data_IF_185952564280
#
_entry.id   IF_185952564280
#
_cell.length_a   1.000
_cell.length_b   1.000
_cell.length_c   1.000
_cell.angle_alpha   90.00
_cell.angle_beta   90.00
_cell.angle_gamma   90.00
#
_symmetry.space_group_name_H-M   'P 1'
#
loop_
_entity.id
_entity.type
_entity.pdbx_description
1 polymer ?
#
# COMPACT_ATOMS: atom_id res chain seq x y z
N UNK A 1 4.66 4.89 54.77
CA UNK A 1 3.35 4.66 53.51
C UNK A 1 2.52 4.03 53.75
N UNK A 2 1.46 4.23 54.11
CA UNK A 2 0.27 2.99 54.25
C UNK A 2 -0.17 2.87 53.26
N UNK A 3 -0.23 1.39 52.34
CA UNK A 3 -0.58 1.48 50.98
C UNK A 3 -2.12 0.96 51.96
N UNK A 4 -3.20 1.36 51.05
CA UNK A 4 -4.78 1.41 51.67
C UNK A 4 -4.89 -0.61 50.80
N UNK A 5 -5.45 -0.91 51.25
CA UNK A 5 -5.91 -2.47 51.26
C UNK A 5 -6.83 -2.42 49.31
N UNK A 6 -7.51 -1.31 49.43
CA UNK A 6 -8.16 -1.11 48.08
C UNK A 6 -6.86 -0.98 46.96
N UNK A 7 -5.73 -0.25 46.73
CA UNK A 7 -5.01 -0.26 46.03
C UNK A 7 -4.23 -1.96 46.13
N UNK A 8 -4.02 -2.44 46.75
CA UNK A 8 -3.03 -4.02 46.87
C UNK A 8 -4.05 -4.81 46.13
N UNK A 9 -5.42 -4.85 46.44
CA UNK A 9 -6.83 -5.38 46.14
C UNK A 9 -6.38 -5.03 43.87
N UNK A 10 -6.83 -4.02 43.95
CA UNK A 10 -6.57 -3.56 42.60
C UNK A 10 -5.40 -3.80 41.57
N UNK A 11 -4.59 -4.18 42.56
CA UNK A 11 -3.01 -4.12 41.62
C UNK A 11 -2.78 -5.74 41.72
N UNK A 12 -3.77 -6.57 42.25
CA UNK A 12 -3.93 -8.22 41.87
C UNK A 12 -2.45 -8.43 43.28
N UNK A 13 -1.89 -7.86 44.15
CA UNK A 13 -1.17 -8.30 45.26
C UNK A 13 -1.34 -8.99 46.03
N UNK A 14 -3.21 -8.87 46.60
CA UNK A 14 -3.90 -9.56 47.48
C UNK A 14 -5.11 -10.02 46.94
N UNK A 15 -5.57 -11.07 47.15
CA UNK A 15 -6.91 -11.70 46.92
C UNK A 15 -7.89 -12.22 48.45
N UNK A 16 -8.99 -12.26 48.49
CA UNK A 16 -9.89 -12.99 49.45
C UNK A 16 -9.91 -14.36 49.33
N UNK A 17 -9.54 -15.13 50.17
CA UNK A 17 -9.72 -16.47 50.38
C UNK A 17 -11.25 -16.74 50.76
N UNK A 18 -11.53 -17.89 50.47
CA UNK A 18 -12.82 -18.59 50.81
C UNK A 18 -13.70 -18.34 51.73
N UNK A 19 -12.91 -17.89 53.06
CA UNK A 19 -13.26 -17.84 54.20
C UNK A 19 -13.12 -15.99 54.14
N UNK A 20 -13.01 -15.41 53.18
CA UNK A 20 -13.24 -13.52 53.65
C UNK A 20 -12.14 -13.21 53.68
N UNK A 21 -10.81 -13.46 53.98
CA UNK A 21 -9.69 -13.22 54.53
C UNK A 21 -8.40 -12.70 53.39
N UNK A 22 -8.23 -11.59 53.29
CA UNK A 22 -7.31 -10.92 52.32
C UNK A 22 -5.69 -11.53 52.59
N UNK A 23 -5.33 -12.44 51.51
CA UNK A 23 -4.13 -13.60 51.64
C UNK A 23 -3.05 -13.09 50.35
N UNK A 24 -1.96 -12.32 50.54
CA UNK A 24 -0.94 -12.34 49.77
C UNK A 24 -0.46 -13.20 48.99
N UNK A 25 -1.11 -12.75 47.39
CA UNK A 25 -0.47 -13.74 46.40
C UNK A 25 0.56 -14.15 46.12
N UNK A 26 1.67 -15.57 46.42
CA UNK A 26 2.75 -15.45 46.26
C UNK A 26 3.17 -16.14 44.83
N UNK A 27 3.98 -15.59 44.38
CA UNK A 27 4.33 -15.69 42.67
C UNK A 27 3.36 -15.39 41.41
N UNK A 28 3.64 -14.03 41.33
CA UNK A 28 3.61 -13.70 39.72
C UNK A 28 4.35 -12.93 39.34
N UNK A 29 5.49 -12.72 39.42
CA UNK A 29 6.48 -12.22 39.36
C UNK A 29 7.12 -13.00 37.68
N UNK A 30 6.77 -14.18 37.99
CA UNK A 30 7.12 -15.24 36.92
C UNK A 30 7.08 -15.89 35.77
N UNK A 31 5.82 -15.34 35.85
CA UNK A 31 4.61 -15.48 34.36
C UNK A 31 4.17 -14.41 33.31
N UNK A 32 4.62 -13.30 34.33
CA UNK A 32 4.70 -11.69 33.29
C UNK A 32 5.92 -11.95 32.30
N UNK A 33 6.90 -12.23 32.73
CA UNK A 33 8.24 -12.43 31.96
C UNK A 33 8.35 -13.48 30.76
N UNK A 34 7.61 -14.39 30.98
CA UNK A 34 7.56 -15.45 30.74
C UNK A 34 6.41 -15.74 28.73
N UNK A 35 5.64 -14.57 28.47
CA UNK A 35 4.84 -13.95 27.77
C UNK A 35 5.79 -12.78 27.10
N UNK A 36 6.40 -12.28 26.85
CA UNK A 36 6.86 -11.44 26.04
C UNK A 36 8.18 -11.95 25.41
N UNK A 37 7.39 -12.87 24.54
CA UNK A 37 8.42 -13.52 23.46
C UNK A 37 8.04 -12.13 22.34
N UNK A 38 8.75 -10.88 21.98
CA UNK A 38 8.36 -10.20 20.99
C UNK A 38 7.86 -11.12 20.21
N UNK A 39 6.05 -11.19 19.59
CA UNK A 39 5.42 -11.90 18.79
C UNK A 39 6.14 -10.57 17.81
N UNK A 40 7.40 -11.78 16.92
CA UNK A 40 7.79 -10.96 15.60
C UNK A 40 6.08 -10.30 15.25
N UNK A 41 6.11 -8.83 14.83
CA UNK A 41 5.26 -8.35 13.58
C UNK A 41 5.79 -9.11 12.40
N UNK A 42 4.55 -9.91 11.76
CA UNK A 42 5.02 -10.25 10.37
C UNK A 42 5.57 -9.23 10.07
N UNK A 43 7.03 -9.80 9.65
CA UNK A 43 8.26 -9.10 9.02
C UNK A 43 7.03 -8.24 7.41
N UNK A 44 7.27 -6.70 7.72
CA UNK A 44 6.65 -6.14 6.55
C UNK A 44 7.44 -6.57 5.25
N UNK A 45 7.21 -7.68 4.75
CA UNK A 45 8.02 -8.24 3.94
C UNK A 45 7.36 -7.59 2.49
N UNK A 46 7.81 -6.29 1.98
CA UNK A 46 7.71 -5.52 0.66
C UNK A 46 7.03 -6.59 -0.15
N UNK A 47 6.28 -6.30 -0.81
CA UNK A 47 5.64 -6.86 -1.95
C UNK A 47 6.69 -6.96 -3.62
N UNK A 48 6.83 -8.12 -3.41
CA UNK A 48 8.37 -8.71 -4.31
C UNK A 48 7.60 -8.55 -5.72
N UNK A 49 8.86 -7.81 -6.59
CA UNK A 49 9.22 -8.19 -7.58
C UNK A 49 8.09 -9.32 -8.53
N UNK A 50 7.52 -9.40 -9.63
CA UNK A 50 7.36 -10.77 -10.42
C UNK A 50 7.75 -11.61 -11.03
N UNK A 51 8.93 -10.96 -11.35
CA UNK A 51 10.55 -11.67 -12.29
C UNK A 51 11.35 -11.68 -10.87
N UNK A 52 11.86 -12.92 -10.93
CA UNK A 52 12.96 -12.81 -9.94
C UNK A 52 14.17 -12.46 -10.37
N UNK A 53 14.64 -12.58 -11.46
CA UNK A 53 15.87 -11.93 -12.19
C UNK A 53 15.88 -10.75 -11.75
N UNK A 54 14.91 -9.75 -12.24
CA UNK A 54 14.79 -8.31 -11.80
C UNK A 54 14.78 -8.22 -10.08
N UNK A 55 14.08 -9.18 -9.57
CA UNK A 55 14.50 -8.66 -8.16
C UNK A 55 15.92 -9.12 -7.23
N UNK A 56 16.37 -10.34 -8.15
CA UNK A 56 17.98 -9.95 -7.86
C UNK A 56 18.93 -9.16 -8.21
N UNK A 57 18.69 -8.43 -9.24
CA UNK A 57 19.43 -7.25 -9.99
C UNK A 57 18.82 -5.93 -8.67
N UNK A 58 17.82 -6.02 -8.19
CA UNK A 58 17.47 -5.21 -7.05
C UNK A 58 18.19 -4.97 -6.31
N UNK A 59 18.11 -6.83 -5.32
CA UNK A 59 18.32 -7.04 -4.39
C UNK A 59 20.56 -6.61 -4.26
N UNK A 60 20.74 -6.75 -5.69
CA UNK A 60 22.40 -6.13 -5.76
C UNK A 60 22.40 -4.91 -5.75
N UNK A 61 21.56 -4.22 -6.73
CA UNK A 61 21.84 -2.78 -6.61
C UNK A 61 21.65 -2.15 -4.82
N UNK A 62 20.93 -2.27 -4.21
CA UNK A 62 20.47 -2.50 -2.92
C UNK A 62 22.01 -2.46 -1.67
N UNK A 63 22.53 -3.60 -2.34
CA UNK A 63 23.60 -4.15 -1.54
C UNK A 63 24.94 -4.04 -1.83
N UNK A 64 24.99 -3.25 -3.14
CA UNK A 64 26.21 -2.31 -3.70
C UNK A 64 26.40 -0.78 -3.02
N UNK A 65 25.33 -0.61 -3.82
CA UNK A 65 24.82 1.16 -3.52
C UNK A 65 24.90 1.61 -2.19
N UNK A 66 25.41 3.02 -2.00
CA UNK A 66 24.90 3.44 -0.37
C UNK A 66 23.39 4.06 -0.41
N UNK A 67 23.17 4.32 0.71
CA UNK A 67 21.51 4.56 0.69
C UNK A 67 21.27 6.08 0.29
N UNK A 68 22.47 7.17 0.42
CA UNK A 68 22.65 8.21 0.14
C UNK A 68 22.33 8.04 -1.72
N UNK A 69 23.01 7.20 -2.70
CA UNK A 69 23.11 7.11 -3.86
C UNK A 69 21.26 6.31 -4.53
N UNK A 70 20.91 5.42 -3.23
CA UNK A 70 19.23 4.82 -3.85
C UNK A 70 18.20 6.19 -3.44
N UNK A 71 18.49 6.97 -2.47
CA UNK A 71 17.65 7.97 -2.47
C UNK A 71 17.59 9.04 -3.55
N UNK A 72 18.86 9.25 -3.98
CA UNK A 72 19.78 10.13 -5.19
C UNK A 72 18.31 9.23 -6.44
N UNK A 73 18.58 7.85 -6.26
CA UNK A 73 18.25 7.46 -7.99
C UNK A 73 16.62 7.86 -7.31
N UNK A 74 15.71 7.23 -6.76
CA UNK A 74 14.53 7.36 -6.60
C UNK A 74 14.23 8.56 -6.46
N UNK A 75 14.78 9.84 -6.08
CA UNK A 75 14.26 11.30 -5.93
C UNK A 75 14.39 11.56 -7.62
N UNK A 76 15.37 11.18 -8.49
CA UNK A 76 14.97 11.66 -9.75
C UNK A 76 14.35 10.96 -10.68
N UNK A 77 14.41 9.69 -10.47
CA UNK A 77 13.08 8.77 -10.95
C UNK A 77 11.55 9.60 -10.94
N UNK A 78 11.44 9.72 -9.91
CA UNK A 78 10.06 10.22 -9.30
C UNK A 78 9.83 11.68 -9.98
N UNK A 79 10.64 12.32 -9.83
CA UNK A 79 10.72 14.59 -10.10
C UNK A 79 10.87 13.88 -11.68
N UNK A 80 11.78 13.58 -12.24
CA UNK A 80 11.87 13.87 -13.94
C UNK A 80 12.23 12.64 -14.60
N UNK A 81 11.70 11.64 -13.78
CA UNK A 81 11.79 10.34 -14.75
C UNK A 81 12.72 9.20 -15.49
N UNK A 82 14.19 9.93 -14.93
CA UNK A 82 15.39 9.63 -15.42
C UNK A 82 16.19 9.81 -14.45
N UNK A 83 16.98 8.89 -13.98
CA UNK A 83 18.33 9.09 -13.38
C UNK A 83 19.21 9.97 -13.87
N UNK A 84 19.95 10.70 -13.83
CA UNK A 84 21.08 11.56 -14.06
C UNK A 84 22.36 10.94 -14.42
N UNK A 85 23.12 11.23 -15.18
CA UNK A 85 24.34 10.79 -15.51
C UNK A 85 25.82 11.01 -14.36
N UNK A 86 25.57 11.99 -13.21
CA UNK A 86 26.60 11.99 -12.24
C UNK A 86 26.28 10.72 -11.26
N UNK A 87 24.43 10.38 -11.61
CA UNK A 87 23.66 9.69 -10.36
C UNK A 87 24.44 8.15 -10.67
N UNK A 88 24.59 8.15 -12.19
CA UNK A 88 24.70 6.66 -12.79
C UNK A 88 25.92 6.40 -12.45
N UNK A 89 27.25 7.25 -12.44
CA UNK A 89 28.32 7.12 -13.10
C UNK A 89 28.67 6.90 -11.14
N UNK A 90 28.14 6.81 -10.19
CA UNK A 90 28.15 6.75 -8.68
C UNK A 90 27.56 5.37 -8.83
N UNK A 91 26.85 5.30 -9.19
CA UNK A 91 25.89 3.33 -9.36
C UNK A 91 26.91 2.82 -9.87
N UNK A 92 27.56 2.76 -10.89
CA UNK A 92 28.38 1.96 -11.72
C UNK A 92 30.18 1.81 -10.65
N UNK A 93 29.94 2.99 -10.48
CA UNK A 93 31.86 2.35 -9.65
C UNK A 93 31.20 1.98 -7.97
N UNK A 94 30.03 2.19 -7.61
CA UNK A 94 29.51 1.38 -6.28
C UNK A 94 29.85 -0.32 -6.51
N UNK A 95 28.84 -0.61 -7.78
CA UNK A 95 28.95 -1.96 -8.46
C UNK A 95 30.07 -2.37 -9.18
N UNK A 96 31.06 -1.85 -9.33
CA UNK A 96 32.40 -2.35 -10.45
C UNK A 96 31.79 -2.63 -11.38
N UNK A 97 30.59 -1.81 -11.85
CA UNK A 97 30.62 -3.01 -13.10
C UNK A 97 30.49 -1.29 -14.19
N UNK A 98 30.42 -1.80 -15.75
CA UNK A 98 30.53 -0.53 -16.88
C UNK A 98 29.19 0.14 -16.25
N UNK A 99 28.99 1.68 -16.88
CA UNK A 99 27.88 2.35 -16.88
C UNK A 99 26.91 1.88 -17.63
N UNK A 100 27.12 1.35 -18.98
CA UNK A 100 25.82 1.08 -19.75
C UNK A 100 24.90 -0.24 -19.01
N UNK A 101 25.85 -0.95 -18.22
CA UNK A 101 25.78 -2.44 -17.76
C UNK A 101 24.70 -2.19 -16.23
N UNK A 102 25.06 -0.52 -15.67
CA UNK A 102 24.33 0.00 -14.20
C UNK A 102 23.15 0.35 -14.82
N UNK A 103 23.05 1.09 -15.94
CA UNK A 103 21.98 1.75 -16.70
C UNK A 103 21.16 0.61 -17.20
N UNK A 104 21.49 -0.49 -17.50
CA UNK A 104 20.55 -1.30 -18.12
C UNK A 104 19.68 -2.32 -16.98
N UNK A 105 20.81 -2.33 -15.76
CA UNK A 105 20.00 -3.61 -14.92
C UNK A 105 19.36 -2.30 -13.87
N UNK A 106 19.58 -1.12 -13.68
CA UNK A 106 18.59 0.01 -13.27
C UNK A 106 17.00 0.40 -14.10
N UNK A 107 17.11 -0.02 -15.79
CA UNK A 107 16.36 0.12 -16.47
C UNK A 107 15.23 -1.22 -16.01
N UNK A 108 15.90 -2.43 -15.87
CA UNK A 108 14.70 -3.60 -15.58
C UNK A 108 14.60 -3.53 -14.45
N UNK A 109 14.84 -3.02 -13.16
CA UNK A 109 14.26 -2.98 -11.84
C UNK A 109 13.06 -1.84 -12.19
N UNK A 110 13.22 -0.62 -12.56
CA UNK A 110 12.06 0.53 -12.94
C UNK A 110 11.50 0.37 -13.36
N UNK A 111 11.51 -0.99 -15.14
CA UNK A 111 10.23 -1.56 -15.58
C UNK A 111 9.75 -2.49 -14.54
N UNK A 112 10.34 -2.98 -14.22
CA UNK A 112 9.88 -4.15 -12.95
C UNK A 112 8.88 -3.33 -11.82
N UNK A 113 8.89 -2.32 -11.30
CA UNK A 113 8.02 -1.39 -10.55
C UNK A 113 7.36 -0.80 -10.89
N UNK A 114 7.37 -0.64 -12.09
CA UNK A 114 6.33 -0.04 -13.28
C UNK A 114 5.08 -0.99 -13.83
N UNK A 115 5.51 -2.44 -13.88
CA UNK A 115 5.16 -3.21 -14.20
C UNK A 115 3.93 -4.10 -13.20
N UNK A 116 4.60 -3.70 -11.74
CA UNK A 116 3.65 -4.22 -10.56
C UNK A 116 2.61 -2.44 -10.37
N UNK A 117 2.99 -1.41 -10.34
CA UNK A 117 1.92 -0.55 -10.45
C UNK A 117 0.74 -0.41 -11.47
N UNK A 118 1.12 -1.08 -12.39
CA UNK A 118 0.23 -1.31 -13.82
C UNK A 118 -0.65 -2.65 -12.97
N UNK A 119 -0.16 -3.63 -12.62
CA UNK A 119 -0.97 -4.72 -12.65
C UNK A 119 -1.72 -4.48 -11.59
N UNK A 120 -1.53 -3.77 -10.05
CA UNK A 120 -2.55 -2.99 -9.25
C UNK A 120 -3.23 -2.28 -9.39
N UNK A 121 -2.89 -1.20 -10.40
CA UNK A 121 -3.97 -0.45 -11.39
C UNK A 121 -4.77 -1.39 -11.54
N UNK A 122 -5.15 -2.57 -12.68
CA UNK A 122 -5.66 -3.43 -13.34
C UNK A 122 -6.29 -4.20 -12.48
N UNK A 123 -6.30 -4.99 -11.23
CA UNK A 123 -6.39 -5.49 -10.39
C UNK A 123 -7.40 -4.67 -9.25
N UNK A 124 -7.46 -3.07 -9.46
CA UNK A 124 -8.32 -2.23 -8.76
C UNK A 124 -9.60 -1.88 -10.07
N UNK A 125 -9.19 -2.22 -11.15
CA UNK A 125 -10.27 -1.84 -12.70
C UNK A 125 -10.22 -0.81 -13.37
N UNK A 126 -8.77 -0.13 -13.06
CA UNK A 126 -8.51 0.58 -14.36
C UNK A 126 -7.92 -0.16 -15.42
N UNK A 127 -8.46 -0.11 -16.55
CA UNK A 127 -8.29 -0.81 -17.82
C UNK A 127 -6.95 0.07 -18.48
N UNK A 128 -7.33 1.23 -18.86
CA UNK A 128 -5.99 1.82 -19.15
C UNK A 128 -5.24 2.43 -18.40
N UNK A 129 -4.40 2.42 -18.08
CA UNK A 129 -3.44 2.80 -16.81
C UNK A 129 -2.87 4.03 -17.36
N UNK A 130 -2.36 3.65 -18.58
CA UNK A 130 -1.36 5.15 -19.04
C UNK A 130 -3.00 6.72 -18.77
N UNK A 131 -3.77 6.54 -19.01
CA UNK A 131 -4.95 7.62 -18.64
C UNK A 131 -4.99 7.71 -17.76
N UNK A 132 -4.95 6.93 -16.75
CA UNK A 132 -4.88 6.65 -15.01
C UNK A 132 -3.91 7.99 -14.48
N UNK A 133 -2.75 7.08 -15.12
CA UNK A 133 -1.32 7.78 -14.73
C UNK A 133 -0.78 9.38 -15.35
N UNK A 134 -1.59 9.82 -16.49
CA UNK A 134 -1.80 11.19 -16.89
C UNK A 134 -2.90 11.72 -16.47
N UNK A 135 -3.76 11.50 -15.63
CA UNK A 135 -4.34 11.83 -14.84
C UNK A 135 -4.20 12.09 -13.35
N UNK A 136 -3.67 11.61 -12.88
CA UNK A 136 -2.56 11.31 -11.62
C UNK A 136 -1.61 12.48 -11.69
N UNK A 137 -1.10 12.71 -12.56
CA UNK A 137 0.13 13.73 -13.41
C UNK A 137 -0.79 14.96 -13.03
N UNK A 138 -1.71 15.34 -13.69
CA UNK A 138 -2.66 16.40 -13.95
C UNK A 138 -3.14 16.94 -12.52
N UNK A 139 -3.75 15.81 -11.66
CA UNK A 139 -4.69 16.40 -10.64
C UNK A 139 -4.22 16.29 -9.32
N UNK A 140 -3.05 15.54 -9.08
CA UNK A 140 -2.79 15.28 -8.03
C UNK A 140 -1.42 14.85 -8.15
N UNK A 141 -0.41 15.65 -8.73
CA UNK A 141 1.28 15.45 -8.96
C UNK A 141 1.91 14.90 -7.81
N UNK A 142 1.64 15.90 -6.59
CA UNK A 142 2.11 15.36 -5.46
C UNK A 142 2.05 14.41 -4.94
N UNK A 143 0.40 13.57 -4.30
CA UNK A 143 0.34 12.64 -4.31
C UNK A 143 0.61 11.54 -5.06
N UNK A 144 0.64 11.93 -6.27
CA UNK A 144 1.19 10.39 -7.10
C UNK A 144 2.89 10.12 -6.74
N UNK A 145 3.28 11.06 -6.70
CA UNK A 145 4.83 11.54 -6.42
C UNK A 145 5.27 10.51 -5.29
N UNK A 146 4.24 11.14 -4.07
CA UNK A 146 4.29 10.56 -2.89
C UNK A 146 4.11 8.66 -2.66
N UNK A 147 3.18 8.61 -4.27
CA UNK A 147 2.89 6.89 -3.94
C UNK A 147 3.79 6.53 -4.79
N UNK A 148 4.48 6.80 -5.71
CA UNK A 148 5.87 6.55 -6.09
C UNK A 148 7.09 6.58 -5.57
N UNK A 149 7.15 7.41 -4.55
CA UNK A 149 8.15 7.20 -3.47
C UNK A 149 8.12 5.93 -2.48
N UNK A 150 6.88 6.12 -1.84
CA UNK A 150 6.19 5.21 -0.89
C UNK A 150 6.61 3.85 -1.50
N UNK A 151 6.17 3.16 -2.86
CA UNK A 151 6.49 2.24 -3.48
C UNK A 151 7.86 1.47 -3.49
N UNK A 152 8.63 2.52 -4.04
CA UNK A 152 10.19 2.44 -4.01
C UNK A 152 10.97 2.37 -2.84
N UNK A 153 10.29 2.48 -1.45
CA UNK A 153 11.12 2.85 -0.13
C UNK A 153 10.23 1.45 1.10
N UNK A 154 9.03 1.47 0.39
CA UNK A 154 8.54 0.90 1.55
C UNK A 154 7.93 -0.27 1.07
N UNK A 155 8.20 -0.96 -0.26
CA UNK A 155 7.99 -1.67 -1.61
C UNK A 155 6.33 -2.20 -1.25
N UNK A 156 5.38 -1.17 -1.22
CA UNK A 156 4.35 -1.30 -1.41
C UNK A 156 3.47 -0.08 -2.37
N UNK A 157 2.92 -0.97 -3.18
CA UNK A 157 1.45 -0.40 -4.11
C UNK A 157 0.54 0.72 -3.27
N UNK A 158 -0.28 -0.08 -2.01
CA UNK A 158 -0.87 0.65 -1.27
C UNK A 158 -1.40 2.19 -1.74
N UNK A 159 -0.04 3.10 -1.53
CA UNK A 159 0.22 4.43 -1.98
C UNK A 159 -0.78 5.19 -2.96
N UNK A 160 -1.15 3.86 -4.23
CA UNK A 160 -1.83 4.35 -5.06
C UNK A 160 -3.28 4.07 -4.89
N UNK A 161 -3.37 3.70 -3.72
CA UNK A 161 -5.00 3.09 -3.47
C UNK A 161 -5.85 4.50 -3.07
N UNK A 162 -5.63 5.71 -2.68
CA UNK A 162 -6.52 6.93 -2.78
C UNK A 162 -6.50 7.66 -4.33
N UNK A 163 -5.64 7.51 -4.89
CA UNK A 163 -5.86 8.09 -6.23
C UNK A 163 -6.39 7.30 -6.86
N UNK A 164 -6.42 5.73 -7.26
CA UNK A 164 -7.54 5.15 -8.00
C UNK A 164 -9.13 4.91 -7.31
N UNK A 165 -9.32 5.00 -6.31
CA UNK A 165 -10.64 5.11 -6.20
C UNK A 165 -11.21 6.69 -6.54
N UNK A 166 -10.05 7.75 -6.63
CA UNK A 166 -10.73 9.24 -6.72
C UNK A 166 -11.10 9.05 -7.81
N UNK A 167 -10.10 8.28 -9.01
CA UNK A 167 -10.37 8.54 -10.56
C UNK A 167 -11.04 7.47 -10.53
N UNK A 168 -11.45 6.30 -10.35
CA UNK A 168 -12.70 5.74 -10.64
C UNK A 168 -13.94 6.44 -10.33
N UNK A 169 -14.28 7.49 -9.27
CA UNK A 169 -15.47 7.96 -8.60
C UNK A 169 -15.40 9.38 -9.73
N UNK A 170 -14.69 9.73 -10.60
CA UNK A 170 -15.14 10.89 -11.37
C UNK A 170 -15.08 10.39 -12.76
N UNK A 171 -14.98 8.90 -12.90
CA UNK A 171 -15.76 8.59 -14.47
C UNK A 171 -17.24 8.72 -14.33
N UNK A 172 -18.44 8.63 -13.84
CA UNK A 172 -19.28 8.94 -13.21
C UNK A 172 -19.54 10.42 -14.47
N UNK A 173 -18.90 11.30 -13.77
CA UNK A 173 -19.06 12.40 -14.49
C UNK A 173 -18.48 12.74 -15.87
N UNK A 174 -17.78 12.01 -16.37
CA UNK A 174 -16.32 12.04 -17.49
C UNK A 174 -17.18 11.27 -18.36
N UNK A 175 -17.74 9.90 -18.10
CA UNK A 175 -18.70 8.83 -19.14
C UNK A 175 -19.18 8.04 -18.22
N UNK A 176 -20.69 8.21 -18.08
CA UNK A 176 -21.73 7.84 -17.32
C UNK A 176 -22.07 6.23 -18.15
N UNK A 177 -21.42 6.45 -19.33
CA UNK A 177 -22.30 5.19 -19.97
C UNK A 177 -21.19 3.97 -20.10
N UNK A 178 -19.81 4.66 -20.16
CA UNK A 178 -19.14 3.33 -19.60
C UNK A 178 -19.69 2.55 -18.38
N UNK A 179 -20.22 3.46 -17.96
CA UNK A 179 -20.38 2.21 -16.07
C UNK A 179 -22.13 1.94 -16.61
N UNK A 180 -22.70 1.92 -17.38
CA UNK A 180 -24.00 1.19 -17.94
C UNK A 180 -23.62 0.22 -18.25
N UNK A 181 -22.59 0.49 -19.23
CA UNK A 181 -21.76 -1.03 -19.88
C UNK A 181 -21.31 -1.41 -19.20
N UNK A 182 -20.37 -1.53 -18.45
CA UNK A 182 -19.92 -1.99 -17.22
C UNK A 182 -20.15 -2.97 -16.43
N UNK A 183 -19.02 -4.42 -16.38
CA UNK A 183 -19.23 -5.42 -15.77
C UNK A 183 -19.20 -5.38 -14.30
N UNK A 184 -20.43 -4.64 -13.56
CA UNK A 184 -20.15 -4.52 -11.76
C UNK A 184 -20.20 -5.30 -11.01
N UNK A 185 -20.33 -6.71 -11.00
CA UNK A 185 -20.49 -7.91 -10.68
C UNK A 185 -21.55 -8.61 -10.67
N UNK A 186 -21.90 -9.83 -10.44
CA UNK A 186 -23.17 -10.89 -10.49
C UNK A 186 -24.36 -9.87 -9.68
N UNK A 187 -25.46 -9.44 -10.31
CA UNK A 187 -26.60 -9.01 -10.25
C UNK A 187 -26.53 -7.66 -9.93
N UNK A 188 -25.27 -7.05 -10.33
CA UNK A 188 -25.28 -5.56 -9.90
C UNK A 188 -25.87 -5.19 -11.39
N UNK A 189 -26.77 -3.97 -11.27
CA UNK A 189 -27.41 -3.66 -12.34
C UNK A 189 -27.37 -1.80 -12.36
N UNK A 190 -26.97 -1.02 -13.62
CA UNK A 190 -26.51 0.49 -13.51
C UNK A 190 -27.98 0.88 -14.47
N UNK A 191 -28.71 1.86 -13.69
CA UNK A 191 -29.45 2.71 -14.31
C UNK A 191 -29.44 4.76 -13.92
N UNK A 192 -29.71 5.11 -15.35
CA UNK A 192 -29.29 6.50 -15.20
C UNK A 192 -30.41 7.23 -14.82
N UNK A 193 -30.19 7.75 -13.41
CA UNK A 193 -31.61 9.04 -13.33
C UNK A 193 -31.15 10.41 -13.02
N UNK A 194 -31.37 11.16 -14.19
CA UNK A 194 -31.03 12.32 -14.21
C UNK A 194 -29.44 12.36 -14.90
N UNK A 195 -28.86 13.06 -13.81
CA UNK A 195 -27.37 13.49 -14.31
C UNK A 195 -26.10 11.94 -13.26
N UNK A 196 -27.11 11.39 -12.64
CA UNK A 196 -26.47 10.28 -11.21
C UNK A 196 -27.00 9.20 -12.27
N UNK A 197 -26.10 8.55 -11.63
CA UNK A 197 -25.58 6.32 -12.26
C UNK A 197 -25.99 6.12 -10.76
N UNK A 198 -27.35 5.28 -10.94
CA UNK A 198 -27.64 4.87 -9.37
C UNK A 198 -27.42 3.19 -9.76
N UNK A 199 -26.73 2.38 -8.86
CA UNK A 199 -26.81 0.70 -8.42
C UNK A 199 -27.73 0.20 -8.06
N UNK A 200 -27.90 -0.75 -8.69
CA UNK A 200 -28.81 -1.80 -7.84
C UNK A 200 -27.97 -3.19 -7.48
N UNK A 201 -27.73 -2.79 -6.34
CA UNK A 201 -26.82 -4.31 -5.44
C UNK A 201 -27.49 -4.93 -4.91
N UNK A 202 -27.50 -6.50 -5.06
CA UNK A 202 -28.33 -7.45 -4.24
C UNK A 202 -27.60 -7.28 -2.70
N UNK A 203 -28.75 -7.30 -1.60
CA UNK A 203 -28.11 -7.47 -0.12
C UNK A 203 -27.66 -6.01 0.33
N UNK A 204 -27.76 -4.49 -0.47
CA UNK A 204 -27.84 -3.63 -0.15
C UNK A 204 -28.72 -2.60 -0.54
N UNK A 205 -29.03 -2.74 -1.80
CA UNK A 205 -29.90 -1.74 -2.05
C UNK A 205 -29.65 -1.27 -3.34
N UNK A 206 -30.40 0.16 -3.57
CA UNK A 206 -29.85 1.53 -4.31
C UNK A 206 -28.99 2.23 -3.67
N UNK A 207 -27.80 2.40 -4.34
CA UNK A 207 -27.10 3.14 -4.07
C UNK A 207 -26.58 4.35 -5.63
N UNK A 208 -26.06 5.32 -5.34
CA UNK A 208 -25.36 6.25 -6.88
C UNK A 208 -23.81 5.87 -6.65
N UNK A 209 -23.37 5.72 -7.82
CA UNK A 209 -22.58 4.93 -8.21
C UNK A 209 -20.41 5.76 -7.51
N UNK A 210 -20.67 6.57 -7.28
CA UNK A 210 -19.66 7.16 -6.33
C UNK A 210 -19.50 6.68 -4.70
N UNK A 211 -20.90 6.69 -4.22
CA UNK A 211 -21.03 5.43 -3.10
C UNK A 211 -20.34 4.50 -3.26
N UNK A 212 -20.69 3.64 -4.19
CA UNK A 212 -20.34 2.00 -4.58
C UNK A 212 -19.12 2.12 -4.22
N UNK A 213 -18.54 3.14 -4.99
CA UNK A 213 -16.87 2.63 -6.15
C UNK A 213 -15.91 3.70 -3.66
N UNK A 214 -16.76 4.23 -3.54
CA UNK A 214 -15.96 5.18 -2.32
C UNK A 214 -15.79 3.61 -1.11
N UNK A 215 -17.14 3.33 -0.91
CA UNK A 215 -17.17 1.92 0.14
C UNK A 215 -17.13 0.74 -0.07
N UNK A 216 -16.54 1.00 -1.94
CA UNK A 216 -15.96 -0.65 -2.24
C UNK A 216 -17.12 -1.65 -2.15
N UNK A 217 -18.30 -1.67 -2.67
CA UNK A 217 -19.31 -2.06 -2.58
C UNK A 217 -19.60 -3.14 -4.26
N UNK A 218 -18.35 -2.31 -4.96
CA UNK A 218 -18.18 -3.12 -6.21
C UNK A 218 -16.78 -2.67 -7.33
N UNK A 219 -16.80 -3.69 -8.12
CA UNK A 219 -15.27 -3.72 -8.56
C UNK A 219 -15.57 -3.25 -10.19
N UNK A 220 -15.01 -2.47 -10.68
CA UNK A 220 -15.23 -1.89 -12.17
C UNK A 220 -14.68 -2.95 -12.72
N UNK A 221 -14.94 -3.41 -14.00
CA UNK A 221 -14.52 -4.11 -15.01
C UNK A 221 -14.73 -4.30 -16.26
N UNK A 222 -14.44 -3.51 -17.33
CA UNK A 222 -14.63 -2.93 -18.41
C UNK A 222 -15.36 -4.37 -18.97
N UNK A 223 -16.10 -4.20 -20.15
CA UNK A 223 -16.37 -5.07 -21.39
C UNK A 223 -15.29 -5.76 -22.38
#
# INVERSE_FOLDING_TARGET
MEVTVAIAESQGLIEKDVSGRYVLVPDRPSQILAENTPQESPEDQGEALSDAAVEADLAALVQASTSSTQFAILGQLVSDGEVNPNTMSRVSSELGIHPQEAEARLGKVVEGFKAQAISTFHQAGIEDADEFISWAQQHRPEDFKAAMRNHGVERSTRGYQPLVQEYLSTIADRDPEAILEAQLGSGITATKQGSTVILTIPGVGQVDYKTAVRERLITVRGS
#
